data_IF_744363935121
#
_entry.id   IF_744363935121
#
_cell.length_a   1.000
_cell.length_b   1.000
_cell.length_c   1.000
_cell.angle_alpha   90.00
_cell.angle_beta   90.00
_cell.angle_gamma   90.00
#
_symmetry.space_group_name_H-M   'P 1'
#
loop_
_entity.id
_entity.type
_entity.pdbx_description
1 polymer ?
#
# COMPACT_ATOMS: atom_id res chain seq x y z
N UNK A 1 15.84 -13.74 -25.77
CA UNK A 1 15.75 -12.57 -25.51
C UNK A 1 14.31 -12.72 -24.95
N UNK A 2 14.68 -11.97 -23.27
CA UNK A 2 13.27 -12.57 -22.32
C UNK A 2 12.43 -11.25 -22.57
N UNK A 3 10.97 -11.38 -22.90
CA UNK A 3 10.35 -10.84 -22.89
C UNK A 3 9.54 -10.01 -21.89
N UNK A 4 9.64 -8.77 -21.84
CA UNK A 4 9.36 -8.13 -20.55
C UNK A 4 8.44 -6.71 -20.62
N UNK A 5 7.67 -6.63 -19.83
CA UNK A 5 6.96 -5.55 -19.97
C UNK A 5 7.39 -4.58 -18.56
N UNK A 6 7.80 -3.09 -18.98
CA UNK A 6 8.13 -1.81 -18.05
C UNK A 6 7.09 -1.22 -17.33
N UNK A 7 7.22 -0.92 -16.12
CA UNK A 7 5.91 -0.94 -15.22
C UNK A 7 6.41 0.32 -14.67
N UNK A 8 5.72 1.17 -14.32
CA UNK A 8 6.07 3.04 -13.90
C UNK A 8 4.77 3.19 -12.71
N UNK A 9 5.30 3.45 -11.85
CA UNK A 9 4.23 4.20 -10.78
C UNK A 9 5.13 5.28 -10.11
N UNK A 10 4.28 6.36 -9.99
CA UNK A 10 4.91 7.37 -8.97
C UNK A 10 4.11 7.86 -8.21
N UNK A 11 3.78 7.18 -7.37
CA UNK A 11 2.69 7.31 -6.25
C UNK A 11 3.33 8.40 -4.76
N UNK A 12 2.44 8.52 -4.14
CA UNK A 12 3.01 9.75 -3.45
C UNK A 12 4.56 9.93 -3.10
N UNK A 13 5.02 8.98 -2.38
CA UNK A 13 6.28 9.35 -1.81
C UNK A 13 7.94 8.18 -2.66
N UNK A 14 7.35 7.42 -3.93
CA UNK A 14 8.02 6.64 -4.15
C UNK A 14 8.06 6.84 -5.63
N UNK A 15 9.21 7.12 -6.73
CA UNK A 15 8.86 7.23 -7.69
C UNK A 15 9.81 5.57 -8.07
N UNK A 16 9.24 5.29 -9.01
CA UNK A 16 9.70 3.18 -8.93
C UNK A 16 9.51 2.87 -10.34
N UNK A 17 10.22 2.29 -10.99
CA UNK A 17 10.37 1.56 -12.27
C UNK A 17 10.52 0.03 -11.99
N UNK A 18 9.82 -0.88 -12.68
CA UNK A 18 10.25 -1.90 -12.80
C UNK A 18 10.47 -3.13 -14.16
N UNK A 19 10.61 -3.90 -14.16
CA UNK A 19 10.44 -4.83 -15.53
C UNK A 19 10.13 -6.10 -14.77
N UNK A 20 9.48 -6.99 -15.77
CA UNK A 20 8.34 -8.31 -15.42
C UNK A 20 8.58 -8.61 -16.45
N UNK A 21 8.61 -10.24 -16.46
CA UNK A 21 8.33 -11.26 -17.76
C UNK A 21 6.79 -11.73 -17.66
N UNK A 22 6.11 -11.89 -18.82
CA UNK A 22 4.78 -12.38 -18.63
C UNK A 22 4.59 -13.80 -17.80
N UNK A 23 4.94 -14.55 -17.00
CA UNK A 23 5.09 -15.35 -15.91
C UNK A 23 5.40 -15.02 -14.47
N UNK A 24 6.08 -13.52 -14.28
CA UNK A 24 5.17 -12.99 -13.05
C UNK A 24 7.01 -12.82 -12.43
N UNK A 25 7.81 -13.39 -13.19
CA UNK A 25 9.23 -13.00 -12.53
C UNK A 25 9.56 -11.70 -12.52
N UNK A 26 10.35 -11.15 -11.78
CA UNK A 26 10.55 -9.46 -11.76
C UNK A 26 12.19 -9.81 -11.93
N UNK A 27 12.21 -9.25 -13.17
CA UNK A 27 13.71 -8.96 -14.06
C UNK A 27 14.90 -7.86 -13.04
N UNK A 28 14.00 -6.73 -12.89
CA UNK A 28 14.28 -5.79 -11.82
C UNK A 28 13.50 -4.83 -11.69
N UNK A 29 13.77 -4.24 -10.37
CA UNK A 29 12.76 -3.34 -9.53
C UNK A 29 13.55 -1.68 -9.03
N UNK A 30 13.70 -0.91 -9.68
CA UNK A 30 14.20 0.24 -9.25
C UNK A 30 12.96 1.33 -8.54
N UNK A 31 13.81 1.81 -7.64
CA UNK A 31 12.49 2.64 -6.58
C UNK A 31 13.57 3.66 -5.82
N UNK A 32 12.93 4.89 -5.24
CA UNK A 32 14.13 6.43 -5.15
C UNK A 32 13.02 7.04 -4.67
N UNK A 33 13.02 6.52 -3.22
CA UNK A 33 11.71 7.67 -2.35
C UNK A 33 12.03 9.70 -2.49
N UNK A 34 10.85 9.92 -2.67
CA UNK A 34 10.63 11.68 -2.61
C UNK A 34 11.61 12.20 -1.11
N UNK A 35 12.48 13.09 -0.74
CA UNK A 35 12.93 13.71 0.15
C UNK A 35 12.04 14.00 0.93
N UNK A 36 10.97 14.09 2.37
CA UNK A 36 10.58 14.66 2.95
C UNK A 36 11.16 15.38 3.59
N UNK A 37 11.62 16.84 4.17
CA UNK A 37 11.71 17.72 4.68
C UNK A 37 11.25 17.41 6.47
N UNK A 38 12.49 17.79 7.30
CA UNK A 38 12.36 17.10 8.46
C UNK A 38 11.59 17.97 9.49
N UNK A 39 10.53 17.76 10.12
CA UNK A 39 9.27 17.84 10.64
C UNK A 39 8.12 18.45 9.83
N UNK A 40 8.26 17.68 8.41
CA UNK A 40 7.11 17.98 7.72
C UNK A 40 5.96 17.18 7.61
N UNK A 41 5.05 16.33 7.42
CA UNK A 41 4.07 15.57 7.12
C UNK A 41 3.69 14.95 6.12
N UNK A 42 4.58 15.29 4.97
CA UNK A 42 4.40 15.13 3.61
C UNK A 42 4.74 16.08 2.21
N UNK A 43 4.46 15.97 1.33
CA UNK A 43 4.88 16.93 0.36
C UNK A 43 3.83 17.75 -0.41
N UNK A 44 3.95 18.35 -0.48
CA UNK A 44 2.85 19.23 -1.53
C UNK A 44 2.54 18.25 -3.27
N UNK A 45 1.53 18.21 -3.52
CA UNK A 45 1.46 17.71 -4.55
C UNK A 45 2.30 18.02 -6.05
N UNK A 46 2.38 19.71 -6.09
CA UNK A 46 3.63 19.97 -7.10
C UNK A 46 4.76 19.74 -6.68
N UNK A 47 5.69 19.65 -5.55
CA UNK A 47 6.76 19.20 -5.26
C UNK A 47 7.05 17.84 -5.37
N UNK A 48 6.25 16.71 -5.26
CA UNK A 48 6.07 15.76 -5.50
C UNK A 48 5.88 15.10 -6.95
N UNK A 49 5.31 16.03 -7.97
CA UNK A 49 5.26 15.77 -9.11
C UNK A 49 6.68 16.17 -10.02
N UNK A 50 7.06 17.30 -9.36
CA UNK A 50 8.60 17.48 -9.80
C UNK A 50 9.74 16.83 -9.48
N UNK A 51 9.63 16.21 -8.25
CA UNK A 51 10.15 15.07 -7.97
C UNK A 51 10.51 14.30 -8.79
N UNK A 52 9.22 13.67 -8.78
CA UNK A 52 9.49 12.41 -9.63
C UNK A 52 9.84 12.70 -11.40
N UNK A 53 9.48 13.66 -11.79
CA UNK A 53 9.84 14.14 -13.51
C UNK A 53 11.74 13.71 -13.35
N UNK A 54 11.83 15.10 -11.65
CA UNK A 54 13.46 14.59 -12.15
C UNK A 54 14.50 13.58 -11.78
N UNK A 55 13.33 12.68 -11.21
CA UNK A 55 14.42 10.78 -10.51
C UNK A 55 13.85 9.80 -11.38
N UNK A 56 12.60 10.05 -12.39
CA UNK A 56 12.69 9.04 -13.65
C UNK A 56 13.19 9.02 -14.39
N UNK A 57 14.56 9.56 -15.14
CA UNK A 57 15.02 9.19 -15.93
C UNK A 57 16.48 8.49 -15.81
N UNK A 58 16.84 8.70 -14.29
CA UNK A 58 18.03 8.27 -13.45
C UNK A 58 17.14 6.69 -13.25
N UNK A 59 16.25 6.40 -12.81
CA UNK A 59 15.49 4.89 -12.64
C UNK A 59 15.49 4.36 -13.98
N UNK A 60 15.10 4.55 -14.85
CA UNK A 60 14.94 4.12 -16.11
C UNK A 60 16.53 3.81 -16.70
N UNK A 61 17.15 5.09 -16.72
CA UNK A 61 18.51 4.04 -16.99
C UNK A 61 19.20 3.17 -16.36
N UNK A 62 19.16 3.02 -14.78
CA UNK A 62 19.25 2.15 -13.94
C UNK A 62 18.56 0.75 -14.80
N UNK A 63 17.26 1.33 -14.47
CA UNK A 63 16.61 -0.24 -15.05
C UNK A 63 17.24 -0.58 -16.39
N UNK A 64 17.73 0.19 -17.15
CA UNK A 64 17.83 -0.12 -18.69
C UNK A 64 19.13 -1.49 -18.78
N UNK A 65 20.20 -1.00 -17.48
CA UNK A 65 21.49 -1.83 -17.32
C UNK A 65 21.09 -3.16 -17.32
N UNK A 66 19.72 -3.79 -16.89
CA UNK A 66 19.26 -5.27 -16.14
C UNK A 66 18.90 -5.56 -17.51
N UNK A 67 18.36 -4.99 -18.40
CA UNK A 67 17.60 -5.37 -19.94
C UNK A 67 18.66 -5.51 -21.44
N UNK A 68 19.64 -5.75 -21.18
CA UNK A 68 20.26 -6.15 -22.09
C UNK A 68 20.15 -7.10 -22.93
N UNK A 69 19.40 -8.21 -22.36
CA UNK A 69 19.28 -9.65 -22.78
C UNK A 69 17.46 -9.90 -23.22
N UNK A 70 16.73 -8.26 -22.79
CA UNK A 70 15.35 -8.40 -22.76
C UNK A 70 14.88 -7.86 -24.16
N UNK A 71 13.35 -8.02 -24.32
CA UNK A 71 12.56 -7.67 -25.38
C UNK A 71 11.52 -7.05 -24.64
N UNK A 72 11.69 -5.26 -24.48
CA UNK A 72 10.61 -4.62 -24.24
C UNK A 72 9.42 -4.95 -24.97
N UNK A 73 8.37 -5.64 -24.52
CA UNK A 73 7.16 -5.98 -25.67
C UNK A 73 5.75 -4.95 -24.90
N UNK A 74 5.77 -3.84 -23.51
CA UNK A 74 4.68 -3.14 -23.80
C UNK A 74 5.32 -2.51 -22.08
N UNK A 75 4.45 -1.14 -22.23
CA UNK A 75 4.77 -0.19 -20.95
C UNK A 75 3.13 -0.13 -19.99
N UNK A 76 3.62 -0.42 -18.89
CA UNK A 76 2.49 0.10 -17.75
C UNK A 76 2.69 0.94 -16.98
N UNK A 77 1.62 1.73 -16.28
CA UNK A 77 1.77 3.22 -15.48
C UNK A 77 0.63 3.12 -14.85
N UNK A 78 1.30 3.32 -13.55
CA UNK A 78 -0.32 3.34 -12.88
C UNK A 78 -0.67 5.11 -12.95
N UNK A 79 -1.72 4.78 -13.46
CA UNK A 79 -2.50 6.53 -13.72
C UNK A 79 -3.20 7.35 -12.89
N UNK A 80 -3.54 6.15 -11.77
CA UNK A 80 -3.90 7.09 -10.56
C UNK A 80 -3.95 6.43 -9.26
N UNK A 81 -4.69 6.85 -8.35
CA UNK A 81 -4.78 5.69 -6.81
C UNK A 81 -5.11 4.37 -7.22
N UNK A 82 -6.75 4.32 -7.51
CA UNK A 82 -7.90 3.37 -7.68
C UNK A 82 -8.52 3.44 -8.78
N UNK A 83 -9.55 2.33 -8.92
CA UNK A 83 -9.81 2.29 -9.96
C UNK A 83 -11.54 3.11 -10.12
N UNK A 84 -11.75 3.58 -9.50
CA UNK A 84 -12.54 4.75 -9.33
C UNK A 84 -12.42 5.71 -10.42
N UNK A 85 -13.08 6.21 -11.01
CA UNK A 85 -13.52 7.35 -11.87
C UNK A 85 -12.97 8.76 -11.53
N UNK A 86 -13.23 8.99 -10.27
CA UNK A 86 -13.00 10.59 -10.02
C UNK A 86 -11.88 9.84 -8.80
N UNK A 87 -11.29 9.21 -8.89
CA UNK A 87 -9.70 8.55 -8.17
C UNK A 87 -8.92 9.83 -8.98
N UNK A 88 -8.26 10.87 -8.62
CA UNK A 88 -7.49 11.53 -9.58
C UNK A 88 -6.34 12.03 -8.05
N UNK A 89 -4.72 11.99 -8.65
CA UNK A 89 -3.82 12.75 -7.74
C UNK A 89 -3.14 13.21 -9.11
N UNK A 90 -2.39 14.16 -8.64
CA UNK A 90 -1.08 15.20 -10.00
C UNK A 90 -0.09 14.17 -9.74
N UNK A 91 0.51 13.74 -9.28
CA UNK A 91 1.86 12.76 -9.12
C UNK A 91 1.65 11.46 -10.15
N UNK A 92 0.51 10.75 -10.41
CA UNK A 92 0.60 9.65 -11.19
C UNK A 92 0.86 10.29 -13.01
N UNK A 93 0.40 11.87 -12.80
CA UNK A 93 0.67 12.35 -14.35
C UNK A 93 2.65 11.74 -14.78
N UNK A 94 3.28 12.28 -14.10
CA UNK A 94 4.93 12.34 -14.36
C UNK A 94 4.86 10.68 -14.58
N UNK A 95 4.26 9.27 -14.32
CA UNK A 95 4.55 8.17 -14.80
C UNK A 95 4.14 7.86 -15.91
N UNK A 96 2.58 8.62 -15.89
CA UNK A 96 1.65 7.96 -16.82
C UNK A 96 2.87 8.94 -18.64
N UNK A 97 2.76 10.55 -18.48
CA UNK A 97 3.08 10.52 -18.88
C UNK A 97 4.40 9.98 -19.97
N UNK A 98 5.45 9.55 -18.84
CA UNK A 98 6.84 8.95 -19.16
C UNK A 98 6.53 7.71 -20.11
N UNK A 99 5.55 7.14 -19.72
CA UNK A 99 5.24 5.89 -19.83
C UNK A 99 4.57 5.85 -21.25
N UNK A 100 3.63 7.07 -21.64
CA UNK A 100 3.31 7.05 -22.40
C UNK A 100 4.44 7.10 -23.51
N UNK A 101 5.21 7.86 -23.31
CA UNK A 101 6.20 8.64 -24.33
C UNK A 101 7.44 7.55 -24.47
N UNK A 102 7.71 6.59 -24.07
CA UNK A 102 8.83 5.01 -23.77
C UNK A 102 7.52 4.20 -24.36
N UNK A 103 6.80 4.20 -24.66
CA UNK A 103 6.18 3.04 -25.69
C UNK A 103 5.81 3.15 -26.68
N UNK A 104 5.60 4.79 -26.96
CA UNK A 104 5.55 5.41 -28.42
C UNK A 104 7.28 5.57 -29.15
N UNK A 105 7.69 5.61 -28.59
CA UNK A 105 9.08 5.62 -29.25
C UNK A 105 9.86 4.33 -29.00
N UNK A 106 9.50 3.24 -28.32
CA UNK A 106 9.86 1.54 -28.52
C UNK A 106 9.12 1.12 -29.86
N UNK A 107 8.04 1.91 -29.81
CA UNK A 107 6.39 0.89 -30.75
C UNK A 107 5.89 -0.23 -30.07
N UNK A 108 5.58 -0.10 -28.65
CA UNK A 108 5.18 -1.36 -28.02
C UNK A 108 3.43 -0.59 -27.50
N UNK A 109 2.66 -1.23 -27.27
CA UNK A 109 1.70 -0.91 -26.46
C UNK A 109 1.51 -0.44 -24.99
N UNK A 110 0.84 0.52 -24.42
CA UNK A 110 0.99 1.58 -23.30
C UNK A 110 -0.34 1.06 -22.73
N UNK A 111 -0.37 0.60 -21.68
CA UNK A 111 -1.29 -0.35 -20.74
C UNK A 111 -0.95 1.15 -19.63
N UNK A 112 -2.63 1.41 -19.01
CA UNK A 112 -2.78 1.80 -17.39
C UNK A 112 -3.30 0.92 -16.19
N UNK A 113 -3.03 1.27 -15.25
CA UNK A 113 -3.05 0.65 -14.27
C UNK A 113 -3.78 1.48 -13.21
N UNK A 114 -3.48 0.81 -12.08
CA UNK A 114 -3.84 1.65 -10.60
C UNK A 114 -2.88 1.58 -9.84
N UNK A 115 -2.31 2.35 -9.00
CA UNK A 115 -1.74 2.15 -7.85
C UNK A 115 -1.95 1.02 -6.71
N UNK A 116 -3.15 0.91 -6.73
CA UNK A 116 -3.93 0.36 -5.71
C UNK A 116 -3.93 -1.50 -6.07
N UNK A 117 -4.05 -1.75 -7.70
CA UNK A 117 -3.91 -2.46 -8.36
C UNK A 117 -2.59 -3.00 -8.13
N UNK A 118 -1.60 -2.35 -8.79
CA UNK A 118 -0.28 -2.42 -8.38
C UNK A 118 0.17 -3.45 -6.88
N UNK A 119 -0.54 -2.68 -6.05
CA UNK A 119 -0.21 -3.41 -4.94
C UNK A 119 -0.97 -4.87 -4.87
N UNK A 120 -1.95 -4.66 -5.11
CA UNK A 120 -2.71 -6.08 -4.58
C UNK A 120 -2.09 -7.76 -6.28
N UNK A 121 -1.27 -6.92 -7.40
CA UNK A 121 -0.66 -7.83 -8.23
C UNK A 121 0.83 -8.26 -7.84
N UNK A 122 1.29 -7.45 -6.55
CA UNK A 122 2.52 -7.26 -6.20
C UNK A 122 2.49 -8.41 -5.18
N UNK A 123 1.07 -8.61 -4.32
CA UNK A 123 0.85 -9.13 -3.56
C UNK A 123 1.26 -10.52 -3.68
N UNK A 124 0.34 -10.82 -4.77
CA UNK A 124 -0.38 -12.43 -5.60
C UNK A 124 1.46 -12.56 -5.97
N UNK A 125 2.66 -12.34 -5.97
CA UNK A 125 3.84 -12.99 -6.47
C UNK A 125 4.62 -13.47 -5.22
N UNK A 126 4.96 -14.62 -5.20
CA UNK A 126 5.20 -16.01 -4.25
C UNK A 126 4.62 -15.86 -3.38
N UNK A 127 3.15 -15.27 -3.24
CA UNK A 127 2.38 -16.08 -2.40
C UNK A 127 1.54 -17.82 -2.84
N UNK A 128 1.62 -17.90 -3.56
CA UNK A 128 0.77 -18.96 -4.02
C UNK A 128 -0.73 -19.12 -4.59
N UNK A 129 -1.20 -17.88 -4.27
CA UNK A 129 -2.07 -17.38 -4.56
C UNK A 129 -2.79 -17.75 -6.16
N UNK A 130 -3.58 -18.69 -6.56
CA UNK A 130 -3.90 -19.25 -7.96
C UNK A 130 -4.57 -17.57 -8.11
N UNK A 131 -4.39 -17.93 -9.81
CA UNK A 131 -4.98 -17.05 -10.61
C UNK A 131 -6.72 -17.36 -10.33
N UNK A 132 -7.67 -16.15 -10.13
CA UNK A 132 -9.17 -16.53 -9.93
C UNK A 132 -9.47 -15.41 -8.96
N UNK A 133 -10.58 -15.41 -9.09
CA UNK A 133 -11.27 -14.57 -7.70
C UNK A 133 -10.70 -14.21 -6.12
N UNK A 134 -10.77 -13.33 -5.59
CA UNK A 134 -9.64 -13.29 -4.47
C UNK A 134 -10.38 -12.09 -3.49
N UNK A 135 -9.89 -12.32 -2.58
CA UNK A 135 -10.13 -11.00 -1.57
C UNK A 135 -9.07 -10.51 -1.35
N UNK A 136 -8.37 -9.09 -1.44
CA UNK A 136 -7.59 -8.23 -0.74
C UNK A 136 -7.74 -7.43 -0.03
N UNK A 137 -6.35 -7.74 1.63
CA UNK A 137 -6.11 -6.25 2.37
C UNK A 137 -5.49 -5.05 2.09
N UNK A 138 -5.83 -4.35 2.33
CA UNK A 138 -4.73 -3.11 1.84
C UNK A 138 -5.14 -2.28 3.31
N UNK A 139 -3.58 -2.42 4.20
CA UNK A 139 -3.59 -1.77 4.91
C UNK A 139 -2.73 -0.58 4.75
N UNK A 140 -2.68 0.27 5.53
CA UNK A 140 -1.28 1.52 5.05
C UNK A 140 -1.49 3.09 6.26
N UNK A 141 -0.85 3.81 6.37
CA UNK A 141 -1.57 5.09 6.88
C UNK A 141 -2.23 6.01 6.27
N UNK A 142 -2.76 5.82 5.04
CA UNK A 142 -3.77 6.05 4.04
C UNK A 142 -4.99 5.16 3.81
N UNK A 143 -4.77 4.22 3.98
CA UNK A 143 -5.70 2.96 3.52
C UNK A 143 -5.82 1.81 4.50
N UNK A 144 -7.27 1.45 4.68
CA UNK A 144 -7.43 0.04 5.11
C UNK A 144 -8.94 -0.15 5.13
N UNK A 145 -8.71 -1.33 3.86
CA UNK A 145 -9.87 -1.78 3.19
C UNK A 145 -9.44 -3.00 2.90
N UNK A 146 -10.76 -3.61 2.60
CA UNK A 146 -10.74 -4.75 1.85
C UNK A 146 -11.52 -4.71 0.77
N UNK A 147 -11.08 -5.92 -0.30
CA UNK A 147 -11.17 -5.44 -1.75
C UNK A 147 -11.56 -6.82 -2.21
N UNK A 148 -12.47 -7.00 -2.87
CA UNK A 148 -12.63 -8.21 -4.22
C UNK A 148 -12.22 -8.12 -5.52
N UNK A 149 -11.42 -9.07 -5.90
CA UNK A 149 -10.32 -8.99 -7.47
C UNK A 149 -11.45 -10.41 -8.26
N UNK A 150 -12.85 -9.68 -9.10
CA UNK A 150 -13.29 -10.95 -9.33
C UNK A 150 -13.40 -10.42 -11.36
N UNK A 151 -13.33 -11.52 -11.84
CA UNK A 151 -13.21 -11.24 -13.47
C UNK A 151 -12.48 -10.04 -13.77
N UNK A 152 -10.95 -9.87 -13.21
CA UNK A 152 -10.28 -8.55 -13.61
C UNK A 152 -10.78 -7.48 -12.98
N UNK A 153 -11.97 -7.39 -11.95
CA UNK A 153 -12.34 -5.76 -11.45
C UNK A 153 -12.06 -5.70 -10.20
N UNK A 154 -11.14 -4.98 -9.84
CA UNK A 154 -11.00 -4.45 -8.40
C UNK A 154 -12.16 -3.99 -7.73
N UNK A 155 -13.04 -4.51 -6.26
CA UNK A 155 -13.78 -3.45 -5.80
C UNK A 155 -13.97 -3.09 -4.49
N UNK A 156 -13.81 -2.30 -3.95
CA UNK A 156 -13.67 -1.85 -2.63
C UNK A 156 -15.52 -2.72 -1.67
N UNK A 157 -14.90 -3.07 -1.11
CA UNK A 157 -16.36 -4.14 -0.06
C UNK A 157 -16.36 -3.16 1.22
N UNK A 158 -15.42 -3.10 1.39
CA UNK A 158 -15.15 -2.13 2.90
C UNK A 158 -14.08 -2.03 3.95
N UNK A 159 -14.21 -0.82 5.11
CA UNK A 159 -13.13 -0.40 5.21
C UNK A 159 -13.44 0.63 6.39
N UNK A 160 -12.20 1.33 7.22
CA UNK A 160 -12.27 1.91 8.04
C UNK A 160 -13.15 3.12 7.90
N UNK A 161 -14.25 4.09 8.33
CA UNK A 161 -15.04 4.72 8.31
C UNK A 161 -14.24 6.19 9.47
N UNK A 162 -13.32 6.30 10.18
CA UNK A 162 -12.51 7.50 10.87
C UNK A 162 -11.44 6.93 11.12
N UNK A 163 -10.43 6.19 11.26
CA UNK A 163 -8.68 6.26 11.52
C UNK A 163 -7.98 4.65 11.14
N UNK A 164 -7.13 4.89 10.23
CA UNK A 164 -6.66 4.17 9.40
C UNK A 164 -5.27 3.35 10.11
N UNK A 165 -5.39 2.04 9.83
CA UNK A 165 -4.69 1.38 10.92
C UNK A 165 -3.16 1.54 10.74
N UNK A 166 -2.62 2.10 9.87
CA UNK A 166 -1.66 2.57 10.12
C UNK A 166 -1.34 3.74 10.96
N UNK A 167 -2.52 4.67 11.00
CA UNK A 167 -1.91 5.89 12.41
C UNK A 167 -2.50 5.19 13.13
N UNK A 168 -3.10 4.56 13.65
CA UNK A 168 -2.98 3.79 15.14
C UNK A 168 -1.64 3.49 15.13
N UNK A 169 -0.95 2.71 14.32
CA UNK A 169 0.42 2.18 14.52
C UNK A 169 1.22 3.74 15.17
N UNK A 170 1.50 4.17 14.33
CA UNK A 170 2.23 5.30 13.90
C UNK A 170 1.66 6.33 15.18
N UNK A 171 0.69 6.50 15.47
CA UNK A 171 0.25 7.81 16.80
C UNK A 171 0.32 6.83 18.15
N UNK A 172 0.53 5.56 17.98
CA UNK A 172 0.54 5.11 19.84
C UNK A 172 1.82 5.18 19.69
N UNK A 173 2.92 4.34 18.67
CA UNK A 173 4.31 4.54 18.38
C UNK A 173 4.99 5.41 18.84
N UNK A 174 4.80 6.83 18.34
CA UNK A 174 4.57 8.20 18.31
C UNK A 174 5.13 8.24 20.07
N UNK A 175 4.20 8.24 20.78
CA UNK A 175 3.37 8.54 21.77
C UNK A 175 4.31 7.95 22.92
N UNK A 176 4.52 6.42 22.81
CA UNK A 176 5.29 6.09 23.34
C UNK A 176 6.63 6.25 23.29
N UNK A 177 7.11 7.01 22.53
CA UNK A 177 8.54 7.70 22.49
C UNK A 177 9.10 6.93 21.28
N UNK A 178 8.94 5.99 20.25
CA UNK A 178 9.33 5.85 19.15
C UNK A 178 9.35 6.59 17.80
N UNK A 179 10.72 6.31 17.46
CA UNK A 179 10.67 7.53 15.97
C UNK A 179 9.36 7.11 15.00
N UNK A 180 8.94 7.95 14.21
CA UNK A 180 8.51 7.94 12.84
C UNK A 180 9.18 7.67 11.65
N UNK A 181 8.91 6.78 10.62
CA UNK A 181 7.92 5.96 10.51
C UNK A 181 7.75 4.79 12.04
N UNK A 182 6.59 4.61 12.90
CA UNK A 182 6.48 3.76 14.42
C UNK A 182 6.68 2.61 13.75
N UNK A 183 6.16 1.90 12.41
CA UNK A 183 5.29 0.44 12.53
C UNK A 183 6.56 -0.55 13.20
N UNK A 184 7.72 -0.61 12.06
CA UNK A 184 8.82 -1.56 12.75
C UNK A 184 9.47 -1.42 14.10
N UNK A 185 9.64 -0.42 14.76
CA UNK A 185 9.65 -0.30 16.32
C UNK A 185 8.64 -0.90 17.05
N UNK A 186 7.40 -0.12 16.96
CA UNK A 186 6.26 -0.56 17.83
C UNK A 186 6.07 -1.94 17.59
N UNK A 187 6.48 -2.54 16.31
CA UNK A 187 6.51 -4.22 15.81
C UNK A 187 7.54 -4.81 17.02
N UNK A 188 8.94 -4.68 17.00
CA UNK A 188 9.66 -5.03 18.35
C UNK A 188 9.51 -4.71 19.30
N UNK A 189 8.59 -3.85 19.83
CA UNK A 189 8.06 -3.81 21.18
C UNK A 189 6.84 -4.81 21.54
N UNK A 190 6.21 -4.69 20.33
CA UNK A 190 4.72 -5.43 20.76
C UNK A 190 5.23 -7.30 20.55
N UNK A 191 6.34 -7.81 20.31
CA UNK A 191 7.50 -9.37 20.62
C UNK A 191 7.38 -9.59 21.46
N UNK A 192 7.62 -8.94 22.19
CA UNK A 192 7.92 -8.59 23.94
C UNK A 192 6.45 -8.69 25.04
N UNK A 193 5.18 -8.08 24.53
CA UNK A 193 3.93 -7.85 25.36
C UNK A 193 3.38 -9.05 25.01
N UNK A 194 2.32 -8.94 25.54
CA UNK A 194 0.98 -9.56 25.99
C UNK A 194 -0.40 -9.33 25.73
N UNK A 195 -0.61 -9.64 24.68
CA UNK A 195 -2.14 -9.13 24.56
C UNK A 195 -3.51 -9.76 25.41
N UNK A 196 -4.25 -9.38 25.90
CA UNK A 196 -5.40 -9.39 26.97
C UNK A 196 -6.46 -9.69 26.27
N UNK A 197 -6.83 -8.27 24.93
CA UNK A 197 -8.15 -8.31 23.93
C UNK A 197 -8.90 -7.25 24.59
N UNK A 198 -7.91 -6.33 25.26
CA UNK A 198 -8.86 -5.73 26.08
C UNK A 198 -9.24 -4.08 25.48
N UNK A 199 -9.36 -3.96 24.03
CA UNK A 199 -9.89 -3.48 23.01
C UNK A 199 -10.51 -4.29 22.23
N UNK A 200 -12.24 -3.10 22.14
CA UNK A 200 -12.86 -3.36 21.54
C UNK A 200 -12.84 -3.21 20.32
N UNK A 201 -13.37 -4.31 19.63
CA UNK A 201 -13.35 -4.17 18.06
C UNK A 201 -14.85 -3.32 17.63
N UNK A 202 -15.13 -2.50 16.62
CA UNK A 202 -16.10 -1.41 16.78
C UNK A 202 -16.53 -1.79 15.18
N UNK A 203 -17.08 -2.57 14.75
CA UNK A 203 -17.39 -3.08 13.32
C UNK A 203 -19.23 -2.12 12.71
N UNK A 204 -19.20 -1.70 12.07
CA UNK A 204 -20.34 -1.30 11.58
C UNK A 204 -20.48 -1.83 9.67
N UNK A 205 -22.03 -1.99 9.94
CA UNK A 205 -21.91 -2.22 8.18
C UNK A 205 -21.82 -3.70 8.27
N UNK A 206 -22.58 -4.95 8.92
CA UNK A 206 -22.46 -5.92 8.32
C UNK A 206 -20.80 -6.75 8.85
N UNK A 207 -20.21 -6.17 9.46
CA UNK A 207 -19.09 -6.49 9.69
C UNK A 207 -17.77 -5.78 8.45
N UNK A 208 -18.48 -5.15 7.42
CA UNK A 208 -17.41 -5.13 6.73
C UNK A 208 -16.61 -3.47 6.62
N UNK A 209 -17.34 -2.66 7.78
CA UNK A 209 -16.74 -1.51 8.02
C UNK A 209 -16.55 -1.39 9.71
N UNK A 210 -15.28 -0.54 9.81
CA UNK A 210 -14.95 -0.28 11.37
C UNK A 210 -14.57 0.73 11.58
N UNK A 211 -14.21 1.25 13.42
CA UNK A 211 -13.86 2.45 13.58
C UNK A 211 -12.60 1.90 14.25
N UNK A 212 -11.49 3.00 14.28
CA UNK A 212 -10.27 2.31 15.03
C UNK A 212 -10.29 3.95 15.95
N UNK A 213 -10.90 4.94 15.68
CA UNK A 213 -10.30 5.98 16.51
C UNK A 213 -10.98 6.00 18.24
N UNK A 214 -11.72 5.23 18.04
CA UNK A 214 -11.81 4.63 19.89
C UNK A 214 -11.09 3.92 20.97
N UNK A 215 -10.39 3.13 20.08
CA UNK A 215 -9.38 2.17 20.21
C UNK A 215 -8.00 3.14 20.61
N UNK A 216 -7.86 3.94 19.39
CA UNK A 216 -6.71 5.05 19.74
C UNK A 216 -6.54 5.58 20.57
N UNK A 217 -7.58 5.99 21.13
CA UNK A 217 -8.03 7.54 22.03
C UNK A 217 -8.13 6.57 23.53
N UNK A 218 -7.65 5.31 23.43
CA UNK A 218 -8.09 4.79 24.78
C UNK A 218 -6.90 4.30 24.55
N UNK A 219 -6.08 3.67 23.93
CA UNK A 219 -4.34 3.63 23.68
C UNK A 219 -3.81 4.44 24.57
N UNK A 220 -4.03 6.07 24.03
CA UNK A 220 -3.21 7.05 24.27
C UNK A 220 -3.87 7.73 25.80
N UNK A 221 -5.14 7.03 26.28
CA UNK A 221 -5.09 7.03 27.65
C UNK A 221 -4.01 6.13 28.20
N UNK A 222 -4.04 5.35 28.12
CA UNK A 222 -3.41 4.14 28.95
C UNK A 222 -1.98 4.44 28.97
N UNK A 223 -0.98 5.25 27.61
CA UNK A 223 0.05 5.51 27.41
C UNK A 223 0.50 6.47 28.88
N UNK A 224 -0.61 7.98 28.41
CA UNK A 224 -0.60 9.10 29.64
C UNK A 224 -1.02 8.82 31.01
N UNK A 225 -1.50 7.76 31.62
CA UNK A 225 -1.43 7.09 32.52
C UNK A 225 -0.39 6.25 33.28
N UNK A 226 0.00 5.77 32.45
CA UNK A 226 0.90 4.91 32.77
C UNK A 226 0.82 3.64 33.61
N UNK A 227 -0.50 2.95 33.13
CA UNK A 227 -1.27 2.26 33.72
C UNK A 227 -1.11 0.72 33.27
N UNK A 228 0.10 0.34 32.34
CA UNK A 228 0.32 -0.98 31.28
C UNK A 228 1.72 -0.20 30.54
N UNK A 229 1.97 -1.84 30.68
CA UNK A 229 3.72 -1.75 30.06
C UNK A 229 3.68 -1.41 28.89
N UNK A 230 4.70 -0.61 28.01
CA UNK A 230 4.63 -0.31 26.52
C UNK A 230 4.61 -1.70 25.53
N UNK A 231 5.22 -2.38 25.94
CA UNK A 231 5.45 -3.66 25.42
C UNK A 231 3.76 -3.97 25.17
N UNK A 232 3.03 -4.62 26.12
CA UNK A 232 1.83 -4.66 26.25
C UNK A 232 0.72 -3.96 25.45
N UNK A 233 1.16 -2.78 25.46
CA UNK A 233 0.08 -1.59 25.07
C UNK A 233 0.55 -1.94 23.41
N UNK A 234 1.45 -2.07 22.79
CA UNK A 234 2.03 -2.07 21.36
C UNK A 234 1.25 -3.41 20.84
N UNK A 235 1.18 -4.36 22.00
CA UNK A 235 0.72 -5.77 21.64
C UNK A 235 -0.55 -6.11 21.51
N UNK A 236 -1.47 -5.48 21.96
CA UNK A 236 -2.69 -4.62 21.83
C UNK A 236 -3.40 -4.17 20.61
N UNK A 237 -2.21 -3.23 20.02
CA UNK A 237 -2.56 -2.52 19.01
C UNK A 237 -2.44 -3.64 17.86
N UNK A 238 -1.97 -4.68 17.26
CA UNK A 238 -1.49 -5.48 16.19
C UNK A 238 -2.95 -6.50 16.73
N UNK A 239 -3.25 -6.63 17.79
CA UNK A 239 -4.40 -8.23 18.48
C UNK A 239 -6.22 -7.53 17.78
N UNK A 240 -5.44 -5.96 18.33
CA UNK A 240 -6.37 -5.20 17.93
C UNK A 240 -7.09 -5.16 16.16
N UNK A 241 -6.19 -4.79 15.36
CA UNK A 241 -5.88 -4.62 14.06
C UNK A 241 -6.31 -6.58 13.70
N UNK A 242 -5.48 -7.24 14.28
CA UNK A 242 -6.08 -8.73 13.38
C UNK A 242 -7.09 -8.87 13.78
N UNK A 243 -7.61 -8.87 14.90
CA UNK A 243 -9.43 -9.11 15.22
C UNK A 243 -10.47 -8.24 14.42
N UNK A 244 -9.90 -7.28 13.94
CA UNK A 244 -10.55 -6.10 12.98
C UNK A 244 -10.42 -6.51 11.47
N UNK A 245 -8.94 -7.01 11.54
CA UNK A 245 -9.14 -7.08 9.99
C UNK A 245 -9.61 -8.84 9.81
N UNK A 246 -9.76 -9.77 10.88
CA UNK A 246 -10.07 -10.63 10.47
C UNK A 246 -11.82 -10.60 10.34
N UNK A 247 -12.55 -10.12 10.93
CA UNK A 247 -14.05 -9.96 11.05
C UNK A 247 -14.25 -9.10 9.61
N UNK A 248 -13.47 -8.20 9.12
CA UNK A 248 -13.90 -7.98 7.91
C UNK A 248 -13.57 -8.49 6.76
N UNK A 249 -12.71 -9.50 6.72
CA UNK A 249 -12.47 -10.34 5.76
C UNK A 249 -13.51 -11.44 5.74
N UNK A 250 -13.81 -12.17 7.37
CA UNK A 250 -15.22 -12.77 7.00
C UNK A 250 -16.28 -12.37 7.01
N UNK A 251 -16.70 -11.07 7.03
CA UNK A 251 -17.82 -10.40 6.52
C UNK A 251 -18.28 -10.99 4.78
N UNK A 252 -16.61 -9.64 4.40
CA UNK A 252 -16.73 -9.87 2.94
C UNK A 252 -16.38 -11.42 2.12
N UNK A 253 -16.27 -12.34 2.83
CA UNK A 253 -16.09 -13.98 2.42
C UNK A 253 -17.99 -14.23 2.28
N UNK A 254 -18.34 -14.09 3.42
CA UNK A 254 -20.09 -14.19 3.38
C UNK A 254 -20.80 -13.59 2.51
N UNK A 255 -20.62 -12.44 2.01
CA UNK A 255 -21.08 -11.83 1.07
C UNK A 255 -20.75 -12.43 -0.11
N UNK A 256 -19.28 -12.39 -0.70
CA UNK A 256 -19.38 -12.20 -1.48
C UNK A 256 -19.13 -13.85 -2.32
N UNK A 257 -19.03 -14.83 -1.37
CA UNK A 257 -18.93 -16.43 -1.34
C UNK A 257 -17.01 -16.70 -2.01
N UNK A 258 -16.20 -15.64 -1.85
CA UNK A 258 -14.74 -15.85 -2.06
C UNK A 258 -14.28 -16.26 -0.83
N UNK A 259 -13.75 -17.13 -0.76
CA UNK A 259 -12.72 -18.06 0.41
C UNK A 259 -11.21 -17.82 0.17
#
# INVERSE_FOLDING_TARGET
MKRVVVGLDTSCYTTSAAAVTAEGNVIASCRKLLPVPQGQRGLRQSEAVFTHVRQLPGLIEELSAYLTDCEIVAVCASRRPRDEEASYMPVFQAGDAQGRSLAALLRVPCFATTHQRGHVEAAKVDSGVAAGDLLAVHLSGGTTEVLSLVDDRLTLLGGTLDLHAGQVVDRTGVALGLPFPAGPHLEELAVRGTARALLAVAMADGGLYCHLSGAETQLQRWIVQGTMPKEDIAREVYDLLARTVSRMVTAASQQTGIR
#
